data_IF_692246783468
#
_entry.id   IF_692246783468
#
_cell.length_a   1.000
_cell.length_b   1.000
_cell.length_c   1.000
_cell.angle_alpha   90.00
_cell.angle_beta   90.00
_cell.angle_gamma   90.00
#
_symmetry.space_group_name_H-M   'P 1'
#
loop_
_entity.id
_entity.type
_entity.pdbx_description
1 polymer ?
#
# COMPACT_ATOMS: atom_id res chain seq x y z
N UNK A 1 -5.51 1.01 -3.78
CA UNK A 1 -6.25 1.24 -2.87
C UNK A 1 -5.90 1.77 -1.63
N UNK A 2 -4.90 1.97 -1.61
CA UNK A 2 -4.03 2.28 -0.20
C UNK A 2 -4.06 4.01 0.00
N UNK A 3 -3.79 4.47 -1.84
CA UNK A 3 -3.67 6.37 -1.03
C UNK A 3 -5.25 6.89 -0.83
N UNK A 4 -6.38 6.31 -1.95
CA UNK A 4 -7.63 6.58 -1.18
C UNK A 4 -8.19 6.07 0.40
N UNK A 5 -7.53 5.38 0.71
CA UNK A 5 -8.02 4.43 2.08
C UNK A 5 -7.21 5.26 3.52
N UNK A 6 -6.47 6.15 2.84
CA UNK A 6 -5.32 6.72 4.22
C UNK A 6 -6.17 8.17 3.84
N UNK A 7 -6.19 8.21 2.35
CA UNK A 7 -6.98 9.82 2.35
C UNK A 7 -8.44 10.27 3.06
N UNK A 8 -8.99 9.47 3.13
CA UNK A 8 -11.04 8.92 3.68
C UNK A 8 -10.35 8.44 5.02
N UNK A 9 -9.15 8.30 5.49
CA UNK A 9 -9.01 7.92 6.92
C UNK A 9 -8.29 9.07 7.34
N UNK A 10 -8.09 9.58 7.10
CA UNK A 10 -7.20 11.55 7.33
C UNK A 10 -5.80 11.27 8.04
N UNK A 11 -5.13 10.16 7.53
CA UNK A 11 -3.59 9.80 7.92
C UNK A 11 -2.97 10.39 6.58
N UNK A 12 -3.19 10.25 5.56
CA UNK A 12 -2.34 11.06 4.17
C UNK A 12 -1.92 11.98 4.50
N UNK A 13 -0.59 12.63 4.04
CA UNK A 13 0.06 13.95 4.94
C UNK A 13 0.33 14.06 6.04
N UNK A 14 0.17 12.71 7.21
CA UNK A 14 0.78 12.61 8.28
C UNK A 14 2.12 11.34 8.32
N UNK A 15 2.12 11.26 9.90
CA UNK A 15 3.16 10.12 9.81
C UNK A 15 2.97 9.10 9.13
N UNK A 16 3.88 8.27 8.07
CA UNK A 16 3.86 7.34 7.75
C UNK A 16 3.59 6.24 8.34
N UNK A 17 3.98 6.44 9.71
CA UNK A 17 4.06 4.98 10.95
C UNK A 17 2.46 4.69 11.35
N UNK A 18 1.74 5.91 11.15
CA UNK A 18 1.12 6.12 11.40
C UNK A 18 -1.11 6.08 10.04
N UNK A 19 -0.31 5.05 8.80
CA UNK A 19 -1.18 4.74 7.98
C UNK A 19 -1.79 3.32 7.97
N UNK A 20 -2.87 3.12 7.27
CA UNK A 20 -3.34 1.71 7.67
C UNK A 20 -2.72 1.16 6.20
N UNK A 21 -2.38 -0.48 6.29
CA UNK A 21 -1.93 -1.30 5.10
C UNK A 21 -3.29 -1.46 4.49
N UNK A 22 -3.30 -2.18 3.78
CA UNK A 22 -4.67 -2.15 2.74
C UNK A 22 -4.16 -3.46 2.16
N UNK A 23 -5.32 -4.97 2.41
CA UNK A 23 -5.10 -5.76 1.47
C UNK A 23 -6.77 -5.84 0.55
N UNK A 24 -6.24 -6.01 -0.52
CA UNK A 24 -7.07 -5.48 -1.91
C UNK A 24 -7.51 -7.16 -2.79
N UNK A 25 -8.91 -7.60 -2.09
CA UNK A 25 -9.38 -9.08 -2.78
C UNK A 25 -10.08 -9.08 -4.44
N UNK A 26 -9.34 -8.81 -5.20
CA UNK A 26 -9.97 -9.32 -6.61
C UNK A 26 -10.13 -10.50 -6.99
N UNK A 27 -11.11 -10.12 -8.05
CA UNK A 27 -11.17 -11.77 -9.00
C UNK A 27 -10.02 -13.04 -9.21
N UNK A 28 -8.68 -12.22 -9.39
CA UNK A 28 -7.71 -12.82 -10.08
C UNK A 28 -6.61 -12.59 -9.32
N UNK A 29 -6.95 -11.99 -8.08
CA UNK A 29 -5.53 -11.70 -7.46
C UNK A 29 -5.53 -11.05 -6.01
N UNK A 30 -5.31 -11.28 -4.87
CA UNK A 30 -4.82 -10.63 -3.79
C UNK A 30 -3.77 -9.14 -4.05
N UNK A 31 -3.74 -8.07 -3.66
CA UNK A 31 -2.91 -7.34 -3.85
C UNK A 31 -2.82 -6.40 -1.87
N UNK A 32 -1.51 -6.77 -1.42
CA UNK A 32 -0.92 -5.84 -0.11
C UNK A 32 -0.11 -4.48 -0.32
N UNK A 33 -0.24 -3.74 0.41
CA UNK A 33 0.37 -2.06 0.30
C UNK A 33 0.33 -1.82 1.83
N UNK A 34 1.40 -1.31 2.17
CA UNK A 34 1.49 -1.04 3.26
C UNK A 34 2.97 0.39 3.48
N UNK A 35 3.29 0.94 4.36
CA UNK A 35 4.42 1.80 4.45
C UNK A 35 5.45 0.57 5.16
N UNK A 36 6.39 0.13 4.64
CA UNK A 36 7.53 -0.78 5.28
C UNK A 36 8.61 0.48 5.95
N UNK A 37 8.54 -0.38 7.47
CA UNK A 37 10.19 0.27 8.27
C UNK A 37 11.28 -0.42 7.99
N UNK A 38 10.97 -1.79 7.05
CA UNK A 38 12.31 -2.28 6.65
C UNK A 38 12.99 -1.85 5.27
N UNK A 39 14.29 -2.16 4.60
CA UNK A 39 14.55 -2.26 3.34
C UNK A 39 14.05 -3.15 2.54
N UNK A 40 13.45 -2.49 1.09
CA UNK A 40 12.38 -3.67 0.26
C UNK A 40 13.58 -3.81 -1.20
N UNK A 41 13.09 -4.98 -1.49
CA UNK A 41 14.11 -5.01 -2.64
C UNK A 41 13.43 -3.77 -3.80
N UNK A 42 13.70 -3.24 -5.00
CA UNK A 42 13.24 -2.57 -5.25
C UNK A 42 12.10 -2.73 -6.45
N UNK A 43 12.04 -4.22 -6.36
CA UNK A 43 10.34 -4.76 -7.36
C UNK A 43 9.62 -4.81 -6.36
N UNK A 44 9.70 -4.98 -5.31
CA UNK A 44 8.17 -4.53 -4.22
C UNK A 44 8.15 -2.74 -3.55
N UNK A 45 9.22 -2.01 -3.73
CA UNK A 45 8.73 -0.62 -3.49
C UNK A 45 8.09 -0.13 -4.59
N UNK A 46 7.26 1.09 -3.53
CA UNK A 46 6.78 2.01 -4.17
C UNK A 46 6.83 3.34 -3.74
N UNK A 47 7.13 4.61 -4.39
CA UNK A 47 7.22 5.81 -3.24
C UNK A 47 6.24 6.63 -4.06
N UNK A 48 5.64 7.61 -2.79
CA UNK A 48 4.68 7.80 -2.82
C UNK A 48 4.77 9.42 -2.71
N UNK A 49 4.31 10.68 -3.27
CA UNK A 49 4.81 12.09 -1.97
C UNK A 49 3.21 12.57 -1.95
N UNK A 50 2.87 13.36 -1.26
CA UNK A 50 1.59 13.51 -1.25
C UNK A 50 2.17 14.81 0.01
N UNK A 51 1.89 16.13 -0.78
CA UNK A 51 2.22 17.27 -0.13
C UNK A 51 4.23 17.26 0.61
N UNK A 52 4.63 17.54 1.71
CA UNK A 52 5.76 17.51 2.09
C UNK A 52 6.28 15.71 2.85
N UNK A 53 5.42 14.96 2.57
CA UNK A 53 5.58 13.24 2.56
C UNK A 53 6.25 12.67 1.88
N UNK A 54 7.43 11.95 2.01
CA UNK A 54 7.20 10.56 1.08
C UNK A 54 7.15 9.39 1.60
N UNK A 55 5.83 8.80 1.33
CA UNK A 55 6.09 6.91 1.92
C UNK A 55 6.43 6.33 1.00
N UNK A 56 7.38 5.82 1.37
CA UNK A 56 8.30 4.01 0.90
C UNK A 56 7.28 3.13 1.50
N UNK A 57 6.65 2.23 0.37
CA UNK A 57 5.38 1.14 0.28
C UNK A 57 6.27 0.15 0.00
N UNK A 58 5.84 -0.64 0.85
CA UNK A 58 5.66 -2.35 0.17
C UNK A 58 4.78 -2.28 -1.00
N UNK A 59 4.47 -3.08 -2.06
CA UNK A 59 3.24 -3.05 -3.02
C UNK A 59 3.75 -4.40 -3.09
N UNK A 60 2.94 -5.77 -3.06
CA UNK A 60 2.87 -6.44 -4.13
C UNK A 60 1.47 -7.38 -4.50
N UNK A 61 1.63 -7.50 -5.99
CA UNK A 61 0.53 -8.32 -6.25
C UNK A 61 0.27 -10.01 -6.39
N UNK A 62 -0.45 -10.69 -5.36
CA UNK A 62 -0.66 -11.86 -5.29
C UNK A 62 -1.51 -13.13 -6.58
N UNK A 63 -0.90 -12.88 -7.52
CA UNK A 63 -1.54 -13.75 -8.54
C UNK A 63 -2.61 -15.07 -8.05
N UNK A 64 -3.71 -15.60 -8.73
CA UNK A 64 -4.04 -16.44 -8.25
C UNK A 64 -4.86 -16.28 -6.68
N UNK A 65 -4.75 -15.40 -6.09
CA UNK A 65 -4.97 -15.19 -4.45
C UNK A 65 -6.67 -14.36 -4.90
N UNK A 66 -6.90 -14.21 -6.02
CA UNK A 66 -8.32 -13.56 -5.72
C UNK A 66 -9.52 -14.46 -5.79
N UNK A 67 -10.85 -14.01 -5.18
CA UNK A 67 -12.06 -14.61 -5.11
C UNK A 67 -12.77 -14.93 -6.03
N UNK A 68 -12.21 -14.60 -7.68
CA UNK A 68 -13.14 -14.97 -8.75
C UNK A 68 -12.71 -16.48 -9.06
N UNK A 69 -13.52 -17.20 -9.01
CA UNK A 69 -14.01 -18.59 -9.61
C UNK A 69 -13.72 -18.47 -11.48
#
# INVERSE_FOLDING_TARGET
AWVVANYALGTLGGDPSETTGIIELGGASAQVTFVSREAMLPLFSRTVKFGNVTYNLYSHSLLHFGLGW
#
